data_IF_309861416571
#
_entry.id   IF_309861416571
#
_cell.length_a   1.000
_cell.length_b   1.000
_cell.length_c   1.000
_cell.angle_alpha   90.00
_cell.angle_beta   90.00
_cell.angle_gamma   90.00
#
_symmetry.space_group_name_H-M   'P 1'
#
loop_
_entity.id
_entity.type
_entity.pdbx_description
1 polymer ?
#
# COMPACT_ATOMS: atom_id res chain seq x y z
N UNK A 1 6.21 -4.78 -14.29
CA UNK A 1 6.12 -5.87 -13.83
C UNK A 1 5.82 -6.71 -14.49
N UNK A 2 5.12 -6.19 -15.63
CA UNK A 2 4.30 -6.99 -16.59
C UNK A 2 4.92 -8.15 -17.07
N UNK A 3 6.29 -8.03 -17.74
CA UNK A 3 6.71 -9.29 -18.24
C UNK A 3 7.44 -10.47 -17.17
N UNK A 4 7.26 -10.41 -16.06
CA UNK A 4 7.71 -11.05 -14.75
C UNK A 4 6.51 -12.14 -14.09
N UNK A 5 5.28 -10.74 -14.44
CA UNK A 5 3.79 -11.65 -13.54
C UNK A 5 2.87 -12.45 -14.96
N UNK A 6 3.44 -12.27 -16.18
CA UNK A 6 2.34 -12.70 -17.78
C UNK A 6 2.70 -14.28 -17.34
N UNK A 7 3.92 -15.36 -17.09
CA UNK A 7 3.87 -16.33 -17.32
C UNK A 7 2.96 -17.14 -15.88
N UNK A 8 3.17 -15.89 -14.57
CA UNK A 8 2.34 -16.70 -13.80
C UNK A 8 0.49 -16.56 -13.94
N UNK A 9 0.54 -15.41 -14.84
CA UNK A 9 -1.04 -15.18 -14.82
C UNK A 9 -1.78 -16.10 -15.65
N UNK A 10 -0.71 -16.24 -16.65
CA UNK A 10 -0.91 -17.06 -18.13
C UNK A 10 -0.99 -18.67 -17.15
N UNK A 11 -0.06 -19.17 -16.58
CA UNK A 11 -0.35 -20.49 -16.01
C UNK A 11 -1.21 -20.59 -14.95
N UNK A 12 -1.82 -19.60 -14.37
CA UNK A 12 -2.87 -19.60 -13.54
C UNK A 12 -4.27 -19.69 -14.22
N UNK A 13 -4.60 -18.60 -14.96
CA UNK A 13 -5.47 -18.77 -15.59
C UNK A 13 -5.54 -20.16 -17.20
N UNK A 14 -4.69 -20.85 -16.98
CA UNK A 14 -4.83 -22.14 -18.12
C UNK A 14 -4.92 -22.92 -16.54
N UNK A 15 -4.39 -23.43 -15.27
CA UNK A 15 -4.95 -24.29 -14.63
C UNK A 15 -6.68 -24.12 -14.08
N UNK A 16 -6.71 -22.41 -13.73
CA UNK A 16 -8.11 -22.23 -13.38
C UNK A 16 -9.05 -21.69 -14.08
N UNK A 17 -8.97 -21.31 -14.97
CA UNK A 17 -9.49 -20.72 -16.09
C UNK A 17 -9.82 -19.20 -16.20
N UNK A 18 -10.58 -18.68 -17.00
CA UNK A 18 -11.08 -17.28 -16.39
C UNK A 18 -12.11 -16.95 -16.73
N UNK A 19 -12.88 -16.76 -15.66
CA UNK A 19 -13.91 -16.94 -15.02
C UNK A 19 -14.24 -16.69 -13.66
N UNK A 20 -15.01 -15.30 -13.72
CA UNK A 20 -15.96 -14.40 -12.25
C UNK A 20 -16.89 -14.11 -12.78
N UNK A 21 -17.65 -13.92 -11.58
CA UNK A 21 -19.21 -12.89 -11.87
C UNK A 21 -18.64 -11.47 -12.42
N UNK A 22 -20.10 -10.35 -12.76
CA UNK A 22 -20.13 -9.52 -13.40
C UNK A 22 -19.65 -8.51 -12.09
N UNK A 23 -20.16 -9.08 -11.04
CA UNK A 23 -19.26 -8.04 -9.93
C UNK A 23 -17.88 -7.91 -9.74
N UNK A 24 -17.71 -9.05 -9.92
CA UNK A 24 -15.98 -9.04 -9.65
C UNK A 24 -15.54 -8.24 -10.84
N UNK A 25 -15.40 -8.62 -11.73
CA UNK A 25 -14.86 -7.98 -13.05
C UNK A 25 -15.34 -6.50 -12.94
N UNK A 26 -16.46 -5.93 -12.61
CA UNK A 26 -16.81 -4.65 -12.08
C UNK A 26 -15.64 -3.93 -10.97
N UNK A 27 -15.29 -5.01 -9.87
CA UNK A 27 -14.54 -4.41 -8.57
C UNK A 27 -13.28 -4.07 -9.22
N UNK A 28 -12.48 -5.49 -9.97
CA UNK A 28 -11.62 -5.79 -10.65
C UNK A 28 -11.23 -3.91 -11.58
N UNK A 29 -11.93 -3.76 -12.18
CA UNK A 29 -12.23 -2.76 -13.16
C UNK A 29 -11.58 -1.51 -12.92
N UNK A 30 -12.58 -1.47 -11.44
CA UNK A 30 -12.96 -0.25 -10.86
C UNK A 30 -11.22 0.39 -9.96
N UNK A 31 -10.98 -0.64 -9.09
CA UNK A 31 -9.43 -0.90 -8.80
C UNK A 31 -8.41 -0.46 -9.49
N UNK A 32 -8.30 -1.20 -10.52
CA UNK A 32 -6.93 -0.93 -11.70
C UNK A 32 -7.90 0.74 -12.38
N UNK A 33 -8.37 0.62 -12.48
CA UNK A 33 -8.64 2.11 -13.59
C UNK A 33 -8.57 3.28 -12.26
N UNK A 34 -9.45 3.24 -11.11
CA UNK A 34 -9.53 4.55 -10.07
C UNK A 34 -8.50 4.86 -8.89
N UNK A 35 -8.37 3.76 -8.41
CA UNK A 35 -7.09 3.44 -7.51
C UNK A 35 -5.98 2.94 -7.85
N UNK A 36 -5.62 2.24 -8.85
CA UNK A 36 -4.16 2.22 -9.79
C UNK A 36 -3.89 2.71 -10.82
N UNK A 37 -4.53 3.66 -11.62
CA UNK A 37 -4.23 4.38 -12.37
C UNK A 37 -4.53 6.14 -12.26
N UNK A 38 -5.70 6.26 -11.81
CA UNK A 38 -5.99 7.55 -11.64
C UNK A 38 -5.26 8.13 -10.85
N UNK A 39 -5.54 6.86 -9.35
CA UNK A 39 -5.08 7.52 -8.19
C UNK A 39 -3.50 7.97 -8.47
N UNK A 40 -2.51 7.38 -9.14
CA UNK A 40 -1.44 7.50 -9.28
C UNK A 40 -1.08 9.16 -9.85
N UNK A 41 -1.99 9.67 -10.58
CA UNK A 41 -2.02 11.20 -11.08
C UNK A 41 -1.94 12.16 -9.73
N UNK A 42 -3.04 12.08 -8.88
CA UNK A 42 -2.94 12.71 -7.57
C UNK A 42 -1.81 12.24 -7.07
N UNK A 43 -1.35 11.17 -6.51
CA UNK A 43 -0.26 10.58 -5.98
C UNK A 43 1.03 11.32 -6.44
N UNK A 44 1.50 10.98 -7.94
CA UNK A 44 2.34 12.32 -8.36
C UNK A 44 2.31 13.48 -8.32
N UNK A 45 1.73 13.82 -8.61
CA UNK A 45 1.37 15.42 -8.41
C UNK A 45 1.68 15.78 -6.33
N UNK A 46 0.98 15.18 -6.04
CA UNK A 46 0.70 15.73 -4.40
C UNK A 46 2.60 15.14 -4.09
N UNK A 47 3.32 14.16 -4.51
CA UNK A 47 4.95 14.08 -4.09
C UNK A 47 5.77 15.49 -5.15
N UNK A 48 5.11 15.77 -6.60
CA UNK A 48 5.78 16.59 -7.23
C UNK A 48 5.68 17.89 -6.05
N UNK A 49 4.22 18.22 -5.61
CA UNK A 49 4.27 19.86 -4.25
C UNK A 49 4.74 19.42 -2.90
N UNK A 50 4.85 18.55 -2.81
CA UNK A 50 5.11 18.36 -1.51
C UNK A 50 6.58 17.60 -0.74
N UNK A 51 7.23 17.23 -2.43
CA UNK A 51 8.19 17.13 -1.86
C UNK A 51 8.70 15.71 -1.50
N UNK A 52 9.03 14.52 -2.03
CA UNK A 52 9.30 13.00 -1.93
C UNK A 52 9.58 12.97 -0.74
N UNK A 53 10.45 13.65 -0.01
CA UNK A 53 10.84 12.83 1.78
C UNK A 53 9.91 13.40 2.49
N UNK A 54 9.01 14.40 2.46
CA UNK A 54 8.28 14.86 3.60
C UNK A 54 6.90 14.07 3.37
N UNK A 55 6.34 13.90 2.00
CA UNK A 55 5.31 12.88 1.56
C UNK A 55 5.28 11.25 2.06
N UNK A 56 6.99 11.00 1.95
CA UNK A 56 7.26 9.65 2.90
C UNK A 56 6.67 9.76 4.48
N UNK A 57 7.42 10.75 4.98
CA UNK A 57 6.60 11.36 6.25
C UNK A 57 5.32 11.01 6.83
N UNK A 58 4.37 11.47 5.79
CA UNK A 58 3.24 11.74 6.06
C UNK A 58 2.99 10.39 5.84
N UNK A 59 3.33 9.67 4.94
CA UNK A 59 2.50 8.46 4.68
C UNK A 59 2.95 7.42 5.89
N UNK A 60 3.70 7.52 6.83
CA UNK A 60 3.92 6.81 8.06
C UNK A 60 2.83 6.89 8.82
N UNK A 61 1.77 7.89 8.72
CA UNK A 61 1.01 8.04 9.43
C UNK A 61 -0.55 7.06 8.59
N UNK A 62 -0.39 6.82 7.43
CA UNK A 62 -1.33 5.97 6.73
C UNK A 62 -1.69 5.01 7.65
N UNK A 63 -0.99 3.72 7.89
CA UNK A 63 -1.40 2.76 8.85
C UNK A 63 -2.61 2.64 9.68
N UNK A 64 -1.93 4.04 11.21
CA UNK A 64 -3.11 4.36 11.67
C UNK A 64 -3.99 4.97 11.34
N UNK A 65 -4.13 5.74 10.25
CA UNK A 65 -5.94 6.39 9.77
C UNK A 65 -5.74 5.03 9.04
N UNK A 66 -5.62 3.94 8.27
CA UNK A 66 -6.10 3.19 8.31
C UNK A 66 -7.06 1.96 9.02
N UNK A 67 -6.26 2.09 10.41
CA UNK A 67 -6.67 1.21 11.46
C UNK A 67 -8.15 2.15 12.18
N UNK A 68 -7.88 3.64 12.49
CA UNK A 68 -8.88 4.48 12.59
C UNK A 68 -10.19 4.31 11.57
N UNK A 69 -10.15 3.80 10.12
CA UNK A 69 -10.98 3.62 9.04
C UNK A 69 -11.34 2.22 9.29
N UNK A 70 -11.11 1.06 9.57
CA UNK A 70 -11.19 0.03 10.27
C UNK A 70 -12.28 0.20 10.83
N UNK A 71 -12.07 1.07 12.45
CA UNK A 71 -13.15 1.07 13.34
C UNK A 71 -14.05 1.96 12.79
N UNK A 72 -14.35 2.52 12.16
CA UNK A 72 -15.64 3.82 11.64
C UNK A 72 -15.83 3.03 10.59
N UNK A 73 -15.33 2.68 9.69
CA UNK A 73 -16.04 1.74 8.33
C UNK A 73 -16.71 0.56 8.74
N UNK A 74 -15.86 -0.60 9.21
CA UNK A 74 -16.38 -2.17 8.88
C UNK A 74 -16.64 -2.24 11.04
N UNK A 75 -16.40 -1.15 11.27
CA UNK A 75 -17.06 -1.65 13.15
C UNK A 75 -16.08 -2.70 13.74
N UNK A 76 -15.07 -2.73 13.61
CA UNK A 76 -14.01 -3.40 14.33
C UNK A 76 -13.58 -3.26 15.26
N UNK A 77 -13.48 -3.72 16.41
CA UNK A 77 -12.85 -3.56 17.98
C UNK A 77 -11.95 -4.39 17.78
N UNK A 78 -10.91 -3.14 17.89
CA UNK A 78 -9.47 -3.88 19.02
C UNK A 78 -9.17 -3.89 19.93
N UNK A 79 -8.78 -4.91 19.91
CA UNK A 79 -8.26 -6.03 21.35
C UNK A 79 -6.90 -5.56 21.86
N UNK A 80 -6.53 -5.25 23.02
CA UNK A 80 -4.89 -5.30 23.61
C UNK A 80 -3.81 -5.44 22.53
N UNK A 81 -4.09 -6.32 21.76
CA UNK A 81 -3.04 -7.18 20.83
C UNK A 81 -2.52 -5.98 19.59
N UNK A 82 -3.90 -5.48 18.88
CA UNK A 82 -3.99 -4.69 18.29
C UNK A 82 -2.92 -3.75 18.27
N UNK A 83 -3.29 -3.29 19.24
CA UNK A 83 -2.63 -1.63 20.46
C UNK A 83 -1.25 -2.32 20.96
N UNK A 84 -0.44 -3.80 20.85
CA UNK A 84 0.54 -3.85 20.97
C UNK A 84 1.62 -3.70 19.77
N UNK A 85 0.89 -4.66 18.88
CA UNK A 85 1.24 -4.38 17.60
C UNK A 85 0.89 -3.12 17.14
N UNK A 86 0.82 -2.54 16.58
CA UNK A 86 0.70 -0.82 16.93
C UNK A 86 1.95 -0.44 17.30
N UNK A 87 2.46 -0.27 18.73
CA UNK A 87 3.41 -0.14 19.59
C UNK A 87 4.49 -0.47 18.89
N UNK A 88 4.68 -1.56 18.21
CA UNK A 88 5.63 -2.26 17.45
C UNK A 88 6.22 -1.67 16.11
N UNK A 89 5.08 -1.73 15.74
CA UNK A 89 5.30 -0.80 14.12
C UNK A 89 5.76 0.44 14.56
N UNK A 90 5.33 1.38 15.65
CA UNK A 90 5.88 2.97 16.11
C UNK A 90 7.67 2.53 16.36
N UNK A 91 7.49 1.81 17.07
CA UNK A 91 8.97 0.92 17.88
C UNK A 91 10.12 1.00 16.41
N UNK A 92 9.68 0.43 15.54
CA UNK A 92 10.69 -0.48 14.31
C UNK A 92 10.86 1.00 13.15
N UNK A 93 9.57 1.88 13.57
CA UNK A 93 9.49 2.94 12.25
C UNK A 93 10.41 3.95 13.06
N UNK A 94 10.39 4.43 14.41
CA UNK A 94 11.32 5.55 14.88
C UNK A 94 12.74 5.04 14.62
N UNK A 95 12.87 3.49 15.31
CA UNK A 95 14.37 2.93 14.82
C UNK A 95 14.99 3.30 13.77
N UNK A 96 14.02 2.49 12.48
CA UNK A 96 14.32 3.05 10.81
C UNK A 96 14.60 4.14 10.46
N UNK A 97 13.95 5.34 10.96
CA UNK A 97 13.91 6.59 10.65
C UNK A 97 15.52 7.50 11.23
N UNK A 98 16.26 6.51 12.50
CA UNK A 98 17.32 7.05 13.10
C UNK A 98 18.57 6.33 12.17
N UNK A 99 18.30 5.18 11.73
CA UNK A 99 19.55 4.78 11.32
C UNK A 99 20.40 5.48 9.96
N UNK A 100 21.06 6.06 10.09
CA UNK A 100 22.04 6.95 9.00
C UNK A 100 22.59 5.80 7.75
N UNK A 101 21.64 6.15 6.92
CA UNK A 101 21.98 6.15 5.65
C UNK A 101 23.39 6.54 4.98
N UNK A 102 24.92 4.80 5.10
CA UNK A 102 25.70 4.87 4.56
C UNK A 102 25.44 5.47 3.28
N UNK A 103 25.96 6.71 2.44
CA UNK A 103 26.06 7.06 1.08
C UNK A 103 27.97 6.53 0.84
N UNK A 104 27.87 5.29 0.71
CA UNK A 104 29.22 4.98 -0.02
C UNK A 104 29.36 5.64 -1.33
N UNK A 105 30.00 6.91 -1.37
CA UNK A 105 30.33 7.31 -2.29
C UNK A 105 31.68 6.51 -3.09
N UNK A 106 31.38 6.06 -4.02
CA UNK A 106 32.36 5.50 -4.77
C UNK A 106 32.84 6.76 -5.70
N UNK A 107 34.36 6.83 -5.35
CA UNK A 107 35.19 7.68 -5.85
C UNK A 107 35.29 7.46 -7.50
#
# INVERSE_FOLDING_TARGET
SLPFLLPVTLWTAWEHGVSASMRTWAAFGYVSLFSMFIGFFFWYKGLAIGGIARVGQVQLLQPFMTMMAAVLILGEAFDWRDFAFAAVIVALVVIGKRMPVKREISA
#
